data_IF_956932293222
#
_entry.id   IF_956932293222
#
_cell.length_a   1.000
_cell.length_b   1.000
_cell.length_c   1.000
_cell.angle_alpha   90.00
_cell.angle_beta   90.00
_cell.angle_gamma   90.00
#
_symmetry.space_group_name_H-M   'P 1'
#
loop_
_entity.id
_entity.type
_entity.pdbx_description
1 polymer ?
#
# COMPACT_ATOMS: atom_id res chain seq x y z
N UNK A 1 -0.20 -38.52 20.79
CA UNK A 1 -0.87 -37.71 19.43
C UNK A 1 -2.03 -37.12 19.26
N UNK A 2 -2.70 -37.99 19.30
CA UNK A 2 -4.40 -37.63 19.27
C UNK A 2 -4.94 -36.64 20.67
N UNK A 3 -4.38 -36.91 21.78
CA UNK A 3 -5.09 -36.43 23.07
C UNK A 3 -4.49 -34.63 22.57
N UNK A 4 -3.13 -34.37 22.33
CA UNK A 4 -2.22 -33.28 22.00
C UNK A 4 -2.68 -32.41 20.93
N UNK A 5 -3.16 -32.89 19.72
CA UNK A 5 -3.97 -32.41 18.62
C UNK A 5 -5.14 -32.12 19.12
N UNK A 6 -5.68 -32.77 19.68
CA UNK A 6 -7.73 -32.29 20.57
C UNK A 6 -6.85 -30.92 21.15
N UNK A 7 -6.16 -30.86 21.99
CA UNK A 7 -6.18 -30.06 23.22
C UNK A 7 -5.67 -28.70 22.63
N UNK A 8 -4.87 -28.49 21.55
CA UNK A 8 -4.38 -27.54 20.38
C UNK A 8 -5.75 -26.78 19.59
N UNK A 9 -6.86 -27.61 19.32
CA UNK A 9 -7.83 -27.14 18.37
C UNK A 9 -9.00 -26.91 19.57
N UNK A 10 -8.67 -27.34 20.99
CA UNK A 10 -10.02 -26.47 22.02
C UNK A 10 -9.11 -25.53 22.09
N UNK A 11 -7.76 -25.65 22.53
CA UNK A 11 -7.30 -23.63 22.56
C UNK A 11 -7.54 -22.98 21.46
N UNK A 12 -7.32 -22.86 20.37
CA UNK A 12 -7.67 -22.28 19.12
C UNK A 12 -9.01 -21.77 19.50
N UNK A 13 -10.27 -23.10 19.93
CA UNK A 13 -11.75 -22.49 20.12
C UNK A 13 -11.57 -21.60 21.26
N UNK A 14 -11.06 -21.40 22.42
CA UNK A 14 -10.93 -20.73 23.43
C UNK A 14 -10.88 -19.71 23.05
N UNK A 15 -9.61 -19.49 22.47
CA UNK A 15 -9.29 -18.23 22.25
C UNK A 15 -10.01 -17.37 21.02
N UNK A 16 -10.65 -17.91 19.95
CA UNK A 16 -11.82 -17.42 19.22
C UNK A 16 -12.64 -16.60 20.43
N UNK A 17 -12.96 -17.67 21.06
CA UNK A 17 -14.43 -17.33 22.26
C UNK A 17 -14.10 -15.76 23.18
N UNK A 18 -12.65 -16.49 23.61
CA UNK A 18 -12.43 -14.62 24.04
C UNK A 18 -12.57 -13.29 23.27
N UNK A 19 -11.62 -13.31 22.08
CA UNK A 19 -12.29 -12.59 21.24
C UNK A 19 -13.47 -12.55 21.03
N UNK A 20 -14.73 -13.12 20.27
CA UNK A 20 -15.76 -12.60 20.97
C UNK A 20 -16.58 -11.84 21.73
N UNK A 21 -15.99 -12.53 23.05
CA UNK A 21 -16.74 -12.07 24.25
C UNK A 21 -16.30 -10.58 24.17
N UNK A 22 -15.34 -10.28 24.07
CA UNK A 22 -14.26 -8.58 24.15
C UNK A 22 -15.27 -8.05 22.95
N UNK A 23 -15.26 -8.57 21.93
CA UNK A 23 -15.91 -7.60 20.65
C UNK A 23 -17.37 -7.28 20.59
N UNK A 24 -17.80 -7.91 22.21
CA UNK A 24 -19.13 -7.87 22.45
C UNK A 24 -19.62 -6.77 24.04
N UNK A 25 -18.31 -6.72 24.48
CA UNK A 25 -18.19 -5.95 25.59
C UNK A 25 -18.73 -4.18 25.26
N UNK A 26 -19.20 -3.39 26.52
CA UNK A 26 -19.30 -2.24 25.71
C UNK A 26 -18.41 -1.07 26.13
N UNK A 27 -17.12 -1.37 25.85
CA UNK A 27 -16.17 -0.74 25.66
C UNK A 27 -15.32 -0.70 24.86
N UNK A 28 -16.13 -0.69 23.28
CA UNK A 28 -15.89 -0.35 22.16
C UNK A 28 -15.97 1.37 21.55
N UNK A 29 -15.04 1.80 21.11
CA UNK A 29 -15.53 2.78 20.51
C UNK A 29 -16.41 2.94 19.99
N UNK A 30 -17.89 3.83 19.96
CA UNK A 30 -18.72 4.05 19.17
C UNK A 30 -18.35 5.06 17.95
N UNK A 31 -17.22 4.89 17.84
CA UNK A 31 -16.77 5.38 16.48
C UNK A 31 -16.27 4.45 15.01
N UNK A 32 -15.74 3.36 15.74
CA UNK A 32 -15.79 2.29 15.17
C UNK A 32 -16.89 1.85 14.14
N UNK A 33 -16.14 1.47 13.06
CA UNK A 33 -17.47 1.25 11.48
C UNK A 33 -18.16 0.04 12.03
N UNK A 34 -19.17 -0.45 12.12
CA UNK A 34 -20.47 -1.19 12.59
C UNK A 34 -20.04 -2.51 11.57
N UNK A 35 -19.85 -2.27 9.95
CA UNK A 35 -19.68 -3.27 9.09
C UNK A 35 -17.90 -4.02 9.38
N UNK A 36 -17.27 -3.13 9.74
CA UNK A 36 -15.98 -3.59 9.96
C UNK A 36 -16.03 -4.47 11.35
N UNK A 37 -16.48 -3.96 12.46
CA UNK A 37 -16.87 -4.71 13.63
C UNK A 37 -17.28 -6.25 13.02
N UNK A 38 -18.51 -5.89 12.99
CA UNK A 38 -19.77 -7.16 12.49
C UNK A 38 -19.03 -8.20 11.68
N UNK A 39 -18.20 -7.42 10.41
CA UNK A 39 -17.19 -8.45 9.42
C UNK A 39 -16.28 -9.31 10.49
N UNK A 40 -15.67 -8.89 11.37
CA UNK A 40 -14.85 -9.12 12.34
C UNK A 40 -15.39 -10.58 13.47
N UNK A 41 -16.75 -10.09 13.59
CA UNK A 41 -17.55 -11.20 14.39
C UNK A 41 -17.61 -12.48 13.58
N UNK A 42 -18.12 -12.10 12.37
CA UNK A 42 -18.67 -13.30 11.66
C UNK A 42 -17.10 -13.67 10.95
N UNK A 43 -16.01 -13.67 11.01
CA UNK A 43 -14.95 -14.43 10.50
C UNK A 43 -14.63 -14.90 11.72
N UNK A 44 -14.38 -14.61 12.99
CA UNK A 44 -14.24 -15.73 14.11
C UNK A 44 -15.60 -16.24 14.59
N UNK A 45 -16.96 -16.57 13.77
CA UNK A 45 -17.97 -17.10 14.18
C UNK A 45 -17.75 -18.34 13.41
N UNK A 46 -17.50 -17.94 12.11
CA UNK A 46 -17.54 -19.18 11.23
C UNK A 46 -16.10 -20.01 11.05
N UNK A 47 -14.94 -19.14 11.26
CA UNK A 47 -13.72 -20.39 12.10
C UNK A 47 -13.97 -21.03 13.52
N UNK A 48 -14.83 -20.29 14.51
CA UNK A 48 -15.27 -21.11 15.41
C UNK A 48 -15.95 -22.66 15.14
N UNK A 49 -17.16 -22.41 14.56
CA UNK A 49 -17.75 -23.20 13.83
C UNK A 49 -16.90 -24.27 13.08
N UNK A 50 -15.99 -24.02 12.09
CA UNK A 50 -15.22 -25.07 11.47
C UNK A 50 -14.14 -25.80 12.26
N UNK A 51 -13.87 -25.20 13.67
CA UNK A 51 -12.80 -25.79 14.68
C UNK A 51 -13.62 -26.81 15.88
N UNK A 52 -15.05 -26.11 16.32
CA UNK A 52 -16.11 -27.16 16.60
C UNK A 52 -16.58 -28.95 15.88
N UNK A 53 -17.02 -28.24 14.53
CA UNK A 53 -17.15 -29.54 13.46
C UNK A 53 -16.01 -30.42 13.28
N UNK A 54 -14.57 -29.98 13.38
CA UNK A 54 -13.65 -31.08 13.46
C UNK A 54 -13.24 -31.40 14.88
N UNK A 55 -13.48 -30.76 15.77
CA UNK A 55 -13.51 -31.42 17.51
C UNK A 55 -15.23 -32.92 17.59
N UNK A 56 -15.98 -32.25 17.07
CA UNK A 56 -17.29 -33.32 17.13
C UNK A 56 -17.10 -34.36 15.89
N UNK A 57 -16.91 -33.98 15.11
CA UNK A 57 -16.41 -35.66 13.68
C UNK A 57 -15.66 -36.32 13.99
N UNK A 58 -14.52 -36.74 14.77
CA UNK A 58 -14.28 -37.52 15.19
C UNK A 58 -12.76 -38.27 14.30
N UNK A 59 -12.33 -37.09 13.44
CA UNK A 59 -11.37 -36.90 12.74
C UNK A 59 -10.13 -36.91 13.21
N UNK A 60 -10.52 -36.57 14.38
CA UNK A 60 -9.28 -36.20 15.10
C UNK A 60 -8.59 -37.56 16.02
N UNK A 61 -9.58 -37.87 16.01
CA UNK A 61 -9.45 -39.71 17.01
C UNK A 61 -8.12 -40.68 15.48
N UNK A 62 -8.50 -40.18 14.38
CA UNK A 62 -7.90 -41.06 13.05
C UNK A 62 -6.50 -40.81 13.04
N UNK A 63 -5.57 -41.62 13.73
CA UNK A 63 -4.28 -41.64 14.19
C UNK A 63 -3.51 -41.27 12.54
N UNK A 64 -3.89 -41.86 11.09
CA UNK A 64 -3.45 -42.02 9.90
C UNK A 64 -3.95 -40.38 9.67
N UNK A 65 -4.62 -39.51 10.17
CA UNK A 65 -5.14 -38.73 9.70
C UNK A 65 -4.07 -37.44 10.62
N UNK A 66 -3.29 -37.85 11.20
CA UNK A 66 -2.60 -36.75 12.38
C UNK A 66 -1.85 -35.88 11.78
N UNK A 67 -1.56 -36.30 10.13
CA UNK A 67 -0.40 -34.96 10.13
C UNK A 67 -1.27 -34.07 9.17
N UNK A 68 -2.21 -34.39 8.51
CA UNK A 68 -3.52 -33.55 7.50
C UNK A 68 -4.12 -32.72 8.51
N UNK A 69 -4.28 -33.23 10.39
CA UNK A 69 -4.62 -32.33 10.96
C UNK A 69 -3.69 -31.05 11.59
N UNK A 70 -2.12 -31.42 11.79
CA UNK A 70 -1.72 -30.66 11.86
C UNK A 70 -1.38 -29.80 10.69
N UNK A 71 -1.47 -29.78 9.89
CA UNK A 71 -1.77 -29.28 8.29
C UNK A 71 -2.80 -27.59 8.78
N UNK A 72 -4.00 -28.71 9.18
CA UNK A 72 -5.07 -27.60 9.05
C UNK A 72 -5.48 -27.02 10.07
N UNK A 73 -4.49 -27.54 11.39
CA UNK A 73 -4.35 -26.59 12.48
C UNK A 73 -3.37 -25.44 12.08
N UNK A 74 -2.17 -25.71 11.77
CA UNK A 74 -1.36 -24.54 11.07
C UNK A 74 -2.16 -23.74 10.35
N UNK A 75 -2.92 -24.20 9.48
CA UNK A 75 -3.73 -23.04 8.72
C UNK A 75 -4.53 -22.15 9.30
N UNK A 76 -5.47 -23.04 9.81
CA UNK A 76 -6.72 -22.15 11.39
C UNK A 76 -5.37 -21.19 11.96
N UNK A 77 -4.98 -21.64 12.60
CA UNK A 77 -3.73 -20.42 13.71
C UNK A 77 -3.20 -19.47 12.40
N UNK A 78 -3.04 -19.57 11.55
CA UNK A 78 -2.34 -18.26 10.89
C UNK A 78 -3.68 -17.60 10.47
N UNK A 79 -4.85 -17.97 9.89
CA UNK A 79 -6.26 -17.17 9.83
C UNK A 79 -6.80 -16.47 11.34
N UNK A 80 -6.25 -17.65 12.32
CA UNK A 80 -6.57 -16.49 13.68
C UNK A 80 -6.03 -15.68 14.06
N UNK A 81 -4.42 -15.55 13.48
CA UNK A 81 -3.77 -14.57 13.78
C UNK A 81 -3.64 -13.26 13.43
N UNK A 82 -4.38 -13.70 12.00
CA UNK A 82 -4.10 -12.55 10.94
C UNK A 82 -5.63 -11.93 11.29
N UNK A 83 -6.86 -12.76 11.66
CA UNK A 83 -7.65 -11.52 12.20
C UNK A 83 -7.64 -10.87 13.49
N UNK A 84 -7.23 -11.95 14.58
CA UNK A 84 -6.38 -11.44 15.80
C UNK A 84 -5.68 -9.87 15.59
N UNK A 85 -4.37 -9.67 14.97
CA UNK A 85 -3.41 -9.00 14.47
C UNK A 85 -4.21 -7.50 13.38
N UNK A 86 -4.89 -8.07 12.77
CA UNK A 86 -5.52 -7.17 11.53
C UNK A 86 -6.65 -6.48 11.86
N UNK A 87 -7.63 -7.51 12.53
CA UNK A 87 -8.94 -6.33 12.95
C UNK A 87 -8.92 -6.59 14.55
N UNK A 88 -8.96 -7.53 15.20
CA UNK A 88 -9.46 -7.35 16.79
C UNK A 88 -8.77 -6.29 16.98
N UNK A 89 -7.22 -6.61 17.23
CA UNK A 89 -6.40 -5.55 17.70
C UNK A 89 -6.92 -4.45 17.81
N UNK A 90 -7.35 -3.53 16.37
CA UNK A 90 -7.43 -2.39 15.93
C UNK A 90 -8.70 -2.37 16.29
N UNK A 91 -9.58 -3.12 16.42
CA UNK A 91 -10.86 -2.59 17.40
C UNK A 91 -10.68 -2.44 18.63
N UNK A 92 -9.91 -3.23 19.28
CA UNK A 92 -10.03 -3.44 20.94
C UNK A 92 -9.00 -1.66 21.32
N UNK A 93 -7.84 -1.65 20.29
CA UNK A 93 -7.28 -0.24 20.56
C UNK A 93 -7.53 0.70 19.74
N UNK A 94 -8.97 0.87 19.70
CA UNK A 94 -8.77 2.01 18.43
C UNK A 94 -9.46 3.25 19.25
N UNK A 95 -8.38 4.37 19.10
CA UNK A 95 -8.39 5.22 19.81
C UNK A 95 -8.41 7.23 19.12
N UNK A 96 -8.11 8.05 19.68
CA UNK A 96 -8.47 9.46 18.52
C UNK A 96 -7.43 9.18 17.75
N UNK A 97 -6.33 8.70 17.10
CA UNK A 97 -5.50 8.65 16.37
C UNK A 97 -6.62 8.33 15.00
N UNK A 98 -7.27 6.57 15.27
CA UNK A 98 -8.07 5.92 14.31
C UNK A 98 -9.02 6.96 13.77
N UNK A 99 -9.84 7.59 15.00
CA UNK A 99 -10.99 8.86 14.57
C UNK A 99 -10.05 10.08 13.70
N UNK A 100 -9.51 10.34 14.21
CA UNK A 100 -8.43 11.40 13.26
C UNK A 100 -8.42 10.81 11.80
N UNK A 101 -8.25 10.12 11.38
CA UNK A 101 -8.04 8.86 10.24
C UNK A 101 -8.96 8.80 9.77
N UNK A 102 -10.01 8.25 10.23
CA UNK A 102 -11.13 7.84 9.45
C UNK A 102 -11.79 9.12 9.30
N UNK A 103 -12.19 10.18 9.64
CA UNK A 103 -12.62 11.62 9.53
C UNK A 103 -11.91 12.27 7.76
N UNK A 104 -10.73 11.86 7.92
CA UNK A 104 -9.76 12.04 6.82
C UNK A 104 -9.46 11.44 5.83
N UNK A 105 -9.69 10.49 5.71
CA UNK A 105 -9.86 9.29 5.09
C UNK A 105 -11.50 9.20 4.24
N UNK A 106 -12.09 9.76 5.21
CA UNK A 106 -13.91 9.61 4.44
C UNK A 106 -13.85 10.96 3.61
N UNK A 107 -13.35 12.29 3.83
CA UNK A 107 -13.15 13.18 3.10
C UNK A 107 -12.41 13.07 2.04
N UNK A 108 -11.36 12.51 2.20
CA UNK A 108 -10.31 11.74 0.88
C UNK A 108 -11.05 11.34 0.05
N UNK A 109 -12.06 10.18 0.52
CA UNK A 109 -12.93 9.07 -0.79
C UNK A 109 -14.10 10.07 -1.13
N UNK A 110 -14.77 11.15 -0.63
CA UNK A 110 -15.72 12.10 -1.08
C UNK A 110 -14.81 13.07 -2.32
N UNK A 111 -13.79 13.23 -2.16
CA UNK A 111 -13.23 14.19 -3.13
C UNK A 111 -12.31 13.53 -4.17
N UNK A 112 -12.35 12.02 -4.17
CA UNK A 112 -11.50 11.38 -4.69
C UNK A 112 -12.28 10.92 -5.89
N UNK A 113 -14.14 11.03 -5.13
CA UNK A 113 -15.25 10.12 -6.14
C UNK A 113 -15.23 9.14 -6.04
N UNK A 114 -14.46 8.05 -4.40
CA UNK A 114 -14.77 7.00 -4.53
C UNK A 114 -15.87 6.52 -3.51
N UNK A 115 -16.89 6.80 -4.48
CA UNK A 115 -18.05 6.22 -3.79
C UNK A 115 -18.76 5.10 -3.61
N UNK A 116 -18.19 4.03 -4.43
CA UNK A 116 -18.51 2.68 -4.32
C UNK A 116 -17.16 1.76 -3.53
N UNK A 117 -16.65 2.31 -2.57
CA UNK A 117 -16.12 1.38 -1.62
C UNK A 117 -16.81 2.06 -0.32
N UNK A 118 -16.61 1.19 0.22
CA UNK A 118 -15.90 1.93 2.45
C UNK A 118 -14.84 2.10 2.28
N UNK A 119 -14.25 3.88 3.05
CA UNK A 119 -13.13 3.91 3.35
C UNK A 119 -12.54 2.33 4.45
N UNK A 120 -11.47 2.45 3.70
CA UNK A 120 -10.22 1.05 4.80
C UNK A 120 -10.21 1.89 6.33
N UNK A 121 -9.92 0.93 6.84
CA UNK A 121 -9.74 1.63 8.48
C UNK A 121 -8.34 2.07 8.51
N UNK A 122 -8.20 3.03 9.18
CA UNK A 122 -6.80 3.20 9.28
C UNK A 122 -6.19 2.97 10.40
N UNK A 123 -5.04 2.36 10.64
CA UNK A 123 -4.66 2.16 11.93
C UNK A 123 -2.98 2.50 12.69
N UNK A 124 -2.84 2.50 13.46
CA UNK A 124 -1.49 3.64 14.22
C UNK A 124 -0.82 1.89 14.82
N UNK A 125 -1.56 1.28 14.88
CA UNK A 125 -1.18 -0.30 15.63
C UNK A 125 -0.29 -0.90 14.58
N UNK A 126 0.92 -0.18 14.27
CA UNK A 126 1.74 -1.07 13.01
C UNK A 126 2.59 -1.91 14.30
N UNK A 127 2.35 -3.44 13.72
CA UNK A 127 3.32 -4.50 14.23
C UNK A 127 4.21 -4.79 13.30
N UNK A 128 5.12 -3.68 12.38
CA UNK A 128 5.86 -3.80 11.71
C UNK A 128 7.13 -2.95 11.37
N UNK A 129 8.24 -3.10 11.23
CA UNK A 129 9.01 -2.25 10.99
C UNK A 129 8.74 -1.65 9.39
N UNK A 130 7.70 -1.55 8.86
CA UNK A 130 7.32 -0.96 7.60
C UNK A 130 6.63 0.41 7.88
N UNK A 131 7.02 1.36 7.37
CA UNK A 131 6.83 2.65 7.10
C UNK A 131 5.18 2.69 7.27
N UNK A 132 4.85 2.74 6.05
CA UNK A 132 2.95 2.54 5.39
C UNK A 132 2.94 1.27 4.91
N UNK A 133 1.67 0.49 5.25
CA UNK A 133 1.60 -0.67 4.46
C UNK A 133 -0.35 -0.98 4.38
N UNK A 134 -0.41 -1.33 3.32
CA UNK A 134 -1.85 -2.01 3.33
C UNK A 134 -2.25 -3.26 3.35
N UNK A 135 -3.13 -4.15 3.68
CA UNK A 135 -3.62 -4.74 3.69
C UNK A 135 -4.80 -5.25 2.68
N UNK A 136 -5.34 -5.03 1.63
CA UNK A 136 -6.40 -4.56 1.04
C UNK A 136 -7.54 -6.13 1.48
N UNK A 137 -6.97 -7.53 2.11
CA UNK A 137 -7.78 -8.61 2.31
C UNK A 137 -8.72 -7.99 3.44
N UNK A 138 -8.44 -6.95 4.38
CA UNK A 138 -9.34 -6.70 5.22
C UNK A 138 -9.70 -4.99 5.48
N UNK A 139 -9.21 -5.05 4.15
CA UNK A 139 -9.80 -3.14 4.36
C UNK A 139 -8.78 -2.22 5.23
N UNK A 140 -7.54 -2.53 5.54
CA UNK A 140 -6.04 -1.57 6.53
C UNK A 140 -5.58 -1.11 5.37
N UNK A 141 -5.10 0.17 6.26
CA UNK A 141 -3.91 0.66 6.25
C UNK A 141 -3.24 1.10 7.15
N UNK A 142 -2.26 0.55 7.56
CA UNK A 142 -1.38 1.06 8.86
C UNK A 142 -0.43 2.28 8.43
N UNK A 143 -0.16 3.29 9.07
CA UNK A 143 0.95 4.09 9.40
C UNK A 143 1.47 4.14 10.80
N UNK A 144 2.46 4.74 10.34
CA UNK A 144 3.38 4.91 11.96
C UNK A 144 2.68 5.75 13.30
N UNK A 145 2.98 5.52 14.30
CA UNK A 145 2.23 6.22 15.31
C UNK A 145 2.99 7.69 15.54
N UNK A 146 1.88 8.54 15.53
CA UNK A 146 2.24 9.97 15.56
C UNK A 146 2.11 10.67 14.20
N UNK A 147 1.98 10.30 13.37
CA UNK A 147 1.59 10.60 11.65
C UNK A 147 0.81 10.89 11.79
N UNK A 148 -0.66 11.25 12.46
CA UNK A 148 -1.76 12.24 13.24
C UNK A 148 -0.93 13.83 12.44
N UNK A 149 -0.19 14.02 13.02
CA UNK A 149 0.70 15.47 13.43
C UNK A 149 1.88 15.55 12.01
N UNK A 150 1.54 14.84 11.00
CA UNK A 150 2.87 15.03 10.03
C UNK A 150 2.20 15.26 8.62
N UNK A 151 2.32 16.09 8.33
CA UNK A 151 1.84 16.62 6.17
C UNK A 151 2.47 16.12 5.50
N UNK A 152 3.59 15.91 5.50
CA UNK A 152 4.57 15.58 4.09
C UNK A 152 4.74 14.35 4.61
N UNK A 153 4.25 13.29 5.25
CA UNK A 153 4.14 12.12 5.04
C UNK A 153 2.83 11.58 4.32
N UNK A 154 2.06 11.99 4.92
CA UNK A 154 0.51 11.73 4.66
C UNK A 154 0.78 11.71 2.79
N UNK A 155 1.27 12.06 1.78
CA UNK A 155 0.80 11.60 0.58
C UNK A 155 1.23 10.11 0.66
N UNK A 156 1.74 9.81 0.89
CA UNK A 156 2.26 8.03 0.76
C UNK A 156 1.04 7.51 1.57
N UNK A 157 -0.19 7.85 2.21
CA UNK A 157 -1.27 7.20 2.19
C UNK A 157 -2.27 7.10 1.10
N UNK A 158 -1.88 7.83 -0.05
CA UNK A 158 -2.51 7.92 -1.38
C UNK A 158 -1.77 6.66 -2.12
N UNK A 159 -0.38 6.08 -2.00
CA UNK A 159 0.44 4.97 -2.23
C UNK A 159 -0.21 3.63 -1.95
N UNK A 160 -0.76 4.37 -0.37
CA UNK A 160 -1.20 2.92 0.11
C UNK A 160 -2.99 2.60 -0.17
N UNK A 161 -3.79 3.65 -0.37
CA UNK A 161 -4.96 3.42 -1.17
C UNK A 161 -4.69 2.73 -2.66
N UNK A 162 -3.71 3.14 -3.29
CA UNK A 162 -3.30 1.86 -4.63
C UNK A 162 -3.39 0.72 -4.58
N UNK A 163 -2.90 0.45 -3.22
CA UNK A 163 -3.16 -1.52 -3.18
C UNK A 163 -4.53 -1.72 -2.96
N UNK A 164 -5.35 -1.02 -2.43
CA UNK A 164 -6.87 -1.42 -2.53
C UNK A 164 -7.69 -1.24 -4.06
N UNK A 165 -7.26 0.36 -4.61
CA UNK A 165 -7.71 0.52 -5.36
C UNK A 165 -7.24 -0.54 -6.89
N UNK A 166 -5.78 -0.75 -6.86
CA UNK A 166 -5.44 -1.98 -7.55
C UNK A 166 -6.12 -3.24 -7.22
N UNK A 167 -6.44 -3.89 -6.59
CA UNK A 167 -6.68 -4.88 -5.97
C UNK A 167 -8.15 -5.20 -6.87
N UNK A 168 -9.10 -4.79 -6.38
CA UNK A 168 -9.94 -4.02 -6.93
C UNK A 168 -10.28 -3.60 -8.37
N UNK A 169 -9.46 -2.95 -9.28
CA UNK A 169 -9.82 -2.42 -10.30
C UNK A 169 -8.13 -3.02 -11.30
N UNK A 170 -7.67 -3.50 -10.98
CA UNK A 170 -6.33 -4.19 -11.32
C UNK A 170 -6.54 -4.39 -13.04
N UNK A 171 -7.53 -4.69 -13.65
CA UNK A 171 -7.89 -5.07 -15.27
C UNK A 171 -7.94 -3.54 -16.00
N UNK A 172 -8.45 -2.58 -15.04
CA UNK A 172 -8.76 -1.37 -15.62
C UNK A 172 -7.36 -0.68 -15.36
N UNK A 173 -6.63 -0.32 -14.60
CA UNK A 173 -5.20 0.17 -14.31
C UNK A 173 -4.13 -0.55 -15.12
N UNK A 174 -3.83 -2.11 -15.68
CA UNK A 174 -2.83 -2.16 -15.94
C UNK A 174 -2.85 -2.36 -17.41
N UNK A 175 -4.56 -2.30 -18.20
CA UNK A 175 -4.36 -2.48 -19.36
C UNK A 175 -4.05 -3.93 -20.18
N UNK A 176 -2.74 -3.14 -21.08
CA UNK A 176 -1.92 -4.34 -21.91
C UNK A 176 -0.53 -4.62 -21.09
N UNK A 177 -0.06 -3.69 -20.27
CA UNK A 177 1.51 -3.32 -20.16
C UNK A 177 2.28 -5.02 -20.05
N UNK A 178 1.26 -5.98 -19.27
CA UNK A 178 1.86 -7.73 -19.07
C UNK A 178 1.87 -7.72 -20.25
N UNK A 179 1.60 -7.67 -21.48
CA UNK A 179 1.56 -8.32 -22.63
C UNK A 179 3.23 -7.76 -23.60
N UNK A 180 3.25 -6.30 -23.20
CA UNK A 180 4.35 -5.86 -23.39
C UNK A 180 5.90 -5.43 -23.06
N UNK A 181 5.59 -5.91 -21.74
CA UNK A 181 6.26 -6.85 -20.59
C UNK A 181 7.17 -8.04 -21.34
N UNK A 182 6.54 -8.93 -21.37
CA UNK A 182 6.24 -10.34 -21.58
C UNK A 182 7.10 -10.63 -23.35
N UNK A 183 6.39 -9.10 -23.78
CA UNK A 183 7.08 -9.53 -25.45
C UNK A 183 8.65 -8.83 -24.82
N UNK A 184 9.20 -7.47 -24.50
CA UNK A 184 10.46 -7.09 -24.12
C UNK A 184 10.63 -7.99 -23.64
N UNK A 185 11.05 -8.56 -22.70
CA UNK A 185 11.55 -9.67 -21.91
C UNK A 185 11.86 -11.22 -22.67
N UNK A 186 11.14 -11.27 -23.39
CA UNK A 186 11.37 -12.42 -24.71
C UNK A 186 12.22 -12.17 -25.70
N UNK A 187 12.11 -10.71 -26.15
CA UNK A 187 12.83 -10.62 -27.21
C UNK A 187 14.07 -10.81 -26.55
N UNK A 188 14.56 -9.89 -25.37
CA UNK A 188 15.95 -9.70 -24.57
C UNK A 188 16.52 -11.28 -24.75
N UNK A 189 15.25 -11.68 -24.18
CA UNK A 189 15.79 -13.54 -24.03
C UNK A 189 16.79 -13.90 -25.14
N UNK A 190 16.00 -13.97 -26.29
CA UNK A 190 16.27 -14.23 -27.64
C UNK A 190 17.38 -13.58 -28.24
N UNK A 191 17.81 -12.37 -27.71
CA UNK A 191 18.85 -11.24 -28.25
C UNK A 191 20.28 -12.06 -27.30
N UNK A 192 20.14 -12.49 -26.16
CA UNK A 192 21.27 -13.17 -25.81
C UNK A 192 21.90 -14.09 -26.65
N UNK A 193 21.48 -14.90 -27.26
CA UNK A 193 21.57 -15.94 -28.23
C UNK A 193 22.13 -15.28 -29.62
N UNK A 194 21.37 -14.59 -29.84
CA UNK A 194 21.68 -14.12 -31.39
C UNK A 194 22.69 -13.32 -31.64
N UNK A 195 22.87 -12.71 -30.64
CA UNK A 195 24.16 -11.39 -30.06
C UNK A 195 25.42 -12.04 -29.35
N UNK A 196 25.34 -13.30 -28.98
CA UNK A 196 26.50 -14.25 -28.47
C UNK A 196 26.39 -13.53 -27.39
N UNK A 197 25.77 -13.11 -26.33
CA UNK A 197 25.92 -12.37 -24.71
C UNK A 197 25.96 -13.30 -23.80
N UNK A 198 26.79 -13.39 -22.54
CA UNK A 198 26.74 -13.74 -21.64
C UNK A 198 25.54 -14.68 -21.54
N UNK A 199 25.59 -15.98 -21.29
CA UNK A 199 24.42 -16.61 -21.04
C UNK A 199 23.39 -16.95 -19.64
N UNK A 200 23.87 -16.07 -19.00
CA UNK A 200 23.76 -15.76 -17.15
C UNK A 200 22.63 -14.77 -17.68
N UNK A 201 22.61 -14.09 -18.77
CA UNK A 201 21.40 -12.75 -18.54
C UNK A 201 20.19 -13.26 -18.98
N UNK A 202 20.13 -14.75 -19.86
CA UNK A 202 18.70 -15.55 -19.71
C UNK A 202 18.26 -15.45 -18.30
N UNK A 203 18.46 -16.17 -17.44
CA UNK A 203 17.80 -16.13 -16.01
C UNK A 203 17.95 -15.47 -15.41
N UNK A 204 18.51 -14.12 -15.04
CA UNK A 204 18.17 -12.60 -15.08
C UNK A 204 17.24 -12.12 -16.03
N UNK A 205 17.30 -12.10 -17.10
CA UNK A 205 15.67 -12.08 -17.86
C UNK A 205 14.51 -12.27 -17.06
N UNK A 206 14.45 -13.68 -17.28
CA UNK A 206 13.08 -14.61 -16.06
C UNK A 206 13.06 -13.40 -15.16
N UNK A 207 13.78 -13.62 -14.33
CA UNK A 207 14.10 -13.53 -13.14
C UNK A 207 13.13 -11.70 -13.34
N UNK A 208 13.66 -11.06 -13.86
CA UNK A 208 13.66 -9.71 -14.06
C UNK A 208 11.54 -9.40 -14.25
N UNK A 209 10.81 -10.85 -15.44
CA UNK A 209 9.57 -10.78 -15.53
C UNK A 209 8.96 -11.40 -14.49
N UNK A 210 9.54 -12.34 -14.14
CA UNK A 210 8.85 -12.82 -12.69
C UNK A 210 8.15 -11.71 -11.80
N UNK A 211 9.44 -10.70 -11.41
CA UNK A 211 9.25 -9.65 -10.42
C UNK A 211 7.97 -8.63 -11.00
N UNK A 212 8.36 -8.46 -12.49
CA UNK A 212 7.37 -7.63 -13.05
C UNK A 212 5.56 -8.15 -13.20
N UNK A 213 5.88 -9.15 -13.59
CA UNK A 213 4.38 -10.09 -13.61
C UNK A 213 3.92 -10.17 -12.46
N UNK A 214 4.53 -10.50 -10.84
CA UNK A 214 4.14 -10.64 -9.62
C UNK A 214 3.78 -9.30 -8.89
N UNK A 215 4.58 -8.57 -8.48
CA UNK A 215 4.70 -7.42 -7.88
C UNK A 215 4.95 -6.14 -8.56
N UNK A 216 5.91 -5.58 -9.12
CA UNK A 216 6.38 -4.65 -9.44
C UNK A 216 5.17 -3.82 -10.25
N UNK A 217 4.89 -4.29 -11.11
CA UNK A 217 3.35 -3.40 -12.13
C UNK A 217 2.47 -2.84 -10.57
N UNK A 218 2.26 -3.63 -9.82
CA UNK A 218 1.43 -3.25 -8.61
C UNK A 218 1.91 -1.78 -7.67
N UNK A 219 3.24 -2.06 -7.18
CA UNK A 219 3.90 -0.93 -6.56
C UNK A 219 4.19 -0.13 -7.86
N UNK A 220 4.27 0.26 -8.80
CA UNK A 220 4.39 1.44 -10.03
C UNK A 220 3.59 1.26 -9.82
N UNK A 221 1.86 0.90 -9.94
CA UNK A 221 0.68 1.59 -9.98
C UNK A 221 0.12 2.43 -9.13
N UNK A 222 0.36 1.93 -7.73
CA UNK A 222 0.41 2.69 -6.47
C UNK A 222 0.82 3.86 -6.81
N UNK A 223 2.05 4.03 -6.76
CA UNK A 223 2.83 5.44 -7.22
C UNK A 223 2.23 6.22 -7.78
N UNK A 224 1.86 5.82 -9.48
CA UNK A 224 1.05 6.44 -10.18
C UNK A 224 -0.36 7.10 -9.70
N UNK A 225 -1.18 6.02 -9.06
CA UNK A 225 -2.60 6.29 -8.23
C UNK A 225 -2.05 7.29 -7.61
N UNK A 226 -1.00 7.38 -6.87
CA UNK A 226 -0.58 8.42 -5.53
C UNK A 226 -0.34 9.44 -6.61
N UNK A 227 0.42 9.42 -7.63
CA UNK A 227 0.56 10.96 -8.34
C UNK A 227 -0.68 11.43 -9.17
N UNK A 228 -1.39 10.52 -9.42
CA UNK A 228 -2.68 11.14 -9.83
C UNK A 228 -3.48 11.79 -9.12
N UNK A 229 -3.84 11.70 -8.24
CA UNK A 229 -4.75 11.69 -6.78
C UNK A 229 -4.30 13.33 -6.12
N UNK A 230 -2.56 13.04 -5.91
CA UNK A 230 -1.99 14.12 -4.87
C UNK A 230 -1.58 15.19 -5.94
N UNK A 231 -1.11 14.28 -7.26
CA UNK A 231 -0.08 15.95 -7.77
C UNK A 231 1.19 15.44 -7.41
N UNK A 232 2.27 16.56 -7.56
CA UNK A 232 3.31 17.17 -7.02
C UNK A 232 4.22 16.44 -5.04
N UNK A 233 3.06 16.71 -4.59
CA UNK A 233 3.30 16.46 -3.38
C UNK A 233 4.07 14.76 -3.26
N UNK A 234 3.38 14.09 -4.20
CA UNK A 234 3.41 12.46 -4.06
C UNK A 234 5.14 12.44 -4.37
N UNK A 235 5.43 12.74 -5.40
CA UNK A 235 7.12 12.87 -5.94
C UNK A 235 7.69 13.14 -4.85
N UNK A 236 7.49 14.17 -4.24
CA UNK A 236 8.54 14.71 -3.25
C UNK A 236 8.35 14.34 -1.91
N UNK A 237 7.42 13.27 -1.51
CA UNK A 237 7.17 12.41 -0.74
C UNK A 237 7.80 11.36 -0.38
N UNK A 238 7.96 10.69 -1.83
CA UNK A 238 8.43 9.70 -2.52
C UNK A 238 10.08 10.07 -2.48
N UNK A 239 10.58 11.30 -2.51
CA UNK A 239 12.49 11.87 -2.50
C UNK A 239 12.28 11.67 -0.96
N UNK A 240 11.78 12.46 -0.05
CA UNK A 240 12.02 12.07 1.13
C UNK A 240 12.20 10.63 1.59
N UNK A 241 11.23 9.70 1.14
CA UNK A 241 11.48 8.50 1.99
C UNK A 241 12.45 8.19 1.31
N UNK A 242 13.07 8.05 -0.14
CA UNK A 242 14.39 7.67 -0.22
C UNK A 242 15.44 8.12 0.29
N UNK A 243 15.55 9.00 0.94
CA UNK A 243 16.32 9.77 1.40
C UNK A 243 16.29 9.03 3.13
N UNK A 244 15.44 8.20 3.50
CA UNK A 244 15.35 7.66 4.75
C UNK A 244 15.51 6.62 4.66
N UNK A 245 15.06 5.70 3.90
CA UNK A 245 14.60 4.04 3.76
C UNK A 245 16.18 3.48 3.11
N UNK A 246 16.37 4.12 1.77
CA UNK A 246 16.92 2.97 1.13
C UNK A 246 18.63 3.12 1.52
N UNK A 247 19.09 4.17 2.36
CA UNK A 247 20.18 4.37 3.15
C UNK A 247 21.05 4.94 1.61
N UNK A 248 22.05 5.77 1.29
CA UNK A 248 22.49 6.69 0.79
C UNK A 248 22.90 5.70 -0.47
N UNK A 249 22.89 4.65 -0.96
CA UNK A 249 23.99 3.73 -1.73
C UNK A 249 22.65 2.46 -2.07
N UNK A 250 21.61 2.91 -2.14
CA UNK A 250 20.12 1.38 -2.71
C UNK A 250 19.49 2.30 -3.91
N UNK A 251 19.81 3.09 -3.94
CA UNK A 251 18.44 3.89 -4.72
C UNK A 251 18.05 3.44 -6.05
N UNK A 252 19.25 2.84 -6.92
CA UNK A 252 19.30 1.63 -8.21
C UNK A 252 19.07 0.35 -7.94
N UNK A 253 18.64 0.05 -6.89
CA UNK A 253 19.15 -1.23 -5.83
C UNK A 253 17.47 -1.82 -6.10
N UNK A 254 17.29 -3.39 -6.67
CA UNK A 254 15.78 -3.64 -7.20
C UNK A 254 15.67 -5.04 -5.76
N UNK A 255 14.29 -4.99 -5.30
CA UNK A 255 14.12 -6.82 -4.64
C UNK A 255 12.96 -7.20 -5.50
N UNK A 256 12.47 -8.59 -4.76
CA UNK A 256 11.69 -9.07 -5.13
C UNK A 256 10.36 -8.85 -4.64
N UNK A 257 10.25 -7.48 -3.89
CA UNK A 257 9.16 -6.95 -3.38
C UNK A 257 8.85 -5.36 -4.02
N UNK A 258 10.34 -4.59 -4.49
CA UNK A 258 9.69 -3.78 -4.35
C UNK A 258 10.78 -3.54 -5.84
N UNK A 259 10.36 -2.48 -6.94
CA UNK A 259 11.42 -1.90 -8.08
C UNK A 259 12.03 -1.11 -7.27
N UNK A 260 13.31 -0.62 -8.09
CA UNK A 260 13.88 0.44 -7.63
C UNK A 260 13.60 1.67 -7.53
N UNK A 261 13.88 2.64 -6.10
CA UNK A 261 13.05 3.82 -6.32
C UNK A 261 13.35 4.51 -7.44
N UNK A 262 14.30 4.44 -8.03
CA UNK A 262 14.95 5.65 -9.10
C UNK A 262 14.12 5.66 -10.38
N UNK A 263 13.82 3.80 -10.66
CA UNK A 263 13.06 3.57 -11.56
C UNK A 263 11.07 4.11 -11.53
N UNK A 264 10.91 4.09 -9.96
CA UNK A 264 9.08 4.88 -9.89
C UNK A 264 9.68 6.44 -9.85
N UNK A 265 10.47 7.04 -9.06
CA UNK A 265 10.92 8.34 -9.70
C UNK A 265 10.85 8.54 -11.03
N UNK A 266 11.20 7.50 -11.92
CA UNK A 266 11.14 8.21 -13.72
C UNK A 266 9.33 8.10 -14.16
N UNK A 267 8.46 6.94 -13.31
CA UNK A 267 7.08 6.87 -13.46
C UNK A 267 6.62 8.23 -13.23
N UNK A 268 6.76 8.69 -11.89
CA UNK A 268 5.92 9.62 -11.56
C UNK A 268 6.19 10.57 -11.90
N UNK A 269 6.96 11.33 -12.06
CA UNK A 269 7.43 12.57 -12.82
C UNK A 269 7.11 12.66 -14.42
N UNK A 270 6.92 11.43 -15.20
CA UNK A 270 6.44 11.19 -16.27
C UNK A 270 5.15 11.70 -16.48
N UNK A 271 4.09 10.91 -14.97
CA UNK A 271 2.79 10.81 -14.93
C UNK A 271 2.38 12.75 -14.87
N UNK A 272 3.00 13.54 -13.69
CA UNK A 272 3.35 14.51 -13.46
C UNK A 272 3.21 15.67 -14.61
N UNK A 273 4.29 15.30 -15.78
CA UNK A 273 4.90 15.76 -16.63
C UNK A 273 3.00 15.68 -17.67
N UNK A 274 2.44 14.47 -17.88
CA UNK A 274 1.25 14.22 -18.63
C UNK A 274 -0.01 15.11 -17.95
N UNK A 275 0.36 15.18 -16.60
CA UNK A 275 -0.64 15.76 -16.17
C UNK A 275 -0.89 17.18 -15.58
N UNK A 276 0.14 17.61 -16.78
CA UNK A 276 0.23 19.02 -16.96
C UNK A 276 1.47 20.06 -15.63
N UNK A 277 2.09 19.29 -14.85
CA UNK A 277 2.67 20.16 -13.50
C UNK A 277 4.58 19.65 -14.47
N UNK A 278 4.59 20.27 -14.92
CA UNK A 278 5.84 20.56 -16.11
C UNK A 278 7.04 21.33 -15.58
N UNK A 279 6.17 22.38 -14.67
CA UNK A 279 7.40 23.73 -13.83
C UNK A 279 7.74 22.54 -12.53
N UNK A 280 7.00 22.32 -11.94
CA UNK A 280 7.15 21.02 -10.87
C UNK A 280 8.08 20.35 -10.70
N UNK A 281 7.83 19.09 -12.39
CA UNK A 281 8.74 18.09 -12.83
C UNK A 281 10.11 18.61 -12.49
N UNK A 282 10.47 19.69 -13.47
CA UNK A 282 11.82 20.16 -13.91
C UNK A 282 12.60 20.80 -12.28
N UNK A 283 11.83 20.92 -11.18
CA UNK A 283 12.59 21.23 -9.59
C UNK A 283 12.56 19.64 -8.73
N UNK A 284 11.71 19.18 -8.96
CA UNK A 284 11.88 17.77 -8.39
C UNK A 284 12.57 16.87 -8.99
N UNK A 285 12.70 16.86 -10.23
CA UNK A 285 14.22 15.97 -10.83
C UNK A 285 15.51 17.22 -11.07
N UNK A 286 15.59 18.68 -10.67
CA UNK A 286 17.21 19.07 -10.31
C UNK A 286 17.29 18.93 -8.70
N UNK A 287 16.22 18.75 -7.93
CA UNK A 287 16.64 17.93 -6.90
C UNK A 287 16.75 16.29 -6.55
N UNK A 288 16.27 15.85 -7.21
CA UNK A 288 16.50 14.37 -7.66
C UNK A 288 18.40 14.30 -7.80
N UNK A 289 18.66 15.00 -8.99
CA UNK A 289 19.62 15.00 -9.32
C UNK A 289 20.76 15.25 -8.19
N UNK A 290 20.20 16.17 -7.66
CA UNK A 290 21.50 16.34 -6.57
C UNK A 290 21.92 15.86 -5.47
N UNK A 291 20.36 15.12 -4.79
CA UNK A 291 20.38 13.82 -4.22
C UNK A 291 21.00 12.58 -4.71
N UNK A 292 20.94 12.21 -5.91
CA UNK A 292 21.78 11.20 -6.72
C UNK A 292 23.37 11.62 -6.73
N UNK A 293 23.34 12.61 -6.95
CA UNK A 293 25.12 13.07 -6.89
C UNK A 293 25.86 13.24 -5.03
N UNK A 294 25.03 13.80 -4.72
CA UNK A 294 25.28 13.70 -2.98
C UNK A 294 25.61 12.21 -2.86
N UNK A 295 24.62 10.96 -2.83
CA UNK A 295 24.85 9.85 -2.74
C UNK A 295 26.02 9.03 -2.92
N UNK A 296 26.42 9.94 -3.88
CA UNK A 296 27.17 8.48 -5.08
C UNK A 296 26.74 7.20 -5.33
N UNK A 297 25.49 7.41 -5.84
CA UNK A 297 24.94 5.78 -5.90
C UNK A 297 25.11 5.19 -7.61
N UNK A 298 25.42 3.73 -7.15
CA UNK A 298 26.05 3.17 -8.48
C UNK A 298 24.57 2.58 -8.96
N UNK A 299 25.19 2.77 -10.82
CA UNK A 299 24.14 2.58 -11.63
C UNK A 299 24.56 0.30 -11.79
N UNK A 300 23.13 -0.54 -11.68
CA UNK A 300 23.87 -1.46 -12.07
C UNK A 300 23.92 -1.87 -13.60
N UNK A 301 24.94 -2.73 -14.21
CA UNK A 301 24.92 -3.17 -14.91
C UNK A 301 23.33 -3.71 -15.71
N UNK A 302 22.97 -3.70 -17.11
CA UNK A 302 21.90 -3.92 -17.61
C UNK A 302 20.50 -3.08 -16.77
N UNK A 303 20.24 -2.11 -15.94
CA UNK A 303 19.66 -1.44 -15.18
C UNK A 303 18.50 -0.76 -16.05
N UNK A 304 19.11 0.10 -17.48
CA UNK A 304 17.95 0.38 -18.67
C UNK A 304 17.18 -0.64 -19.17
N UNK A 305 17.69 -2.04 -19.11
CA UNK A 305 17.29 -3.42 -19.12
C UNK A 305 16.36 -3.89 -18.10
N UNK A 306 16.54 -4.07 -16.99
CA UNK A 306 15.24 -3.61 -15.84
C UNK A 306 13.92 -2.92 -16.17
N UNK A 307 14.69 -1.89 -16.01
CA UNK A 307 13.28 -0.96 -16.17
C UNK A 307 13.10 0.16 -17.64
N UNK A 308 12.52 -0.16 -18.67
CA UNK A 308 13.22 0.27 -19.80
C UNK A 308 11.62 1.12 -19.60
N UNK A 309 12.42 3.03 -20.34
CA UNK A 309 11.42 3.63 -20.22
C UNK A 309 10.01 3.37 -21.05
N UNK A 310 9.76 2.92 -21.87
CA UNK A 310 8.53 2.90 -22.80
C UNK A 310 7.93 1.92 -22.04
N UNK A 311 8.34 0.71 -21.28
CA UNK A 311 7.01 0.44 -20.61
C UNK A 311 6.31 1.46 -19.11
N UNK A 312 7.68 2.24 -18.55
CA UNK A 312 7.12 2.65 -17.80
C UNK A 312 6.37 4.15 -17.89
N UNK A 313 6.45 4.10 -19.21
CA UNK A 313 5.57 5.15 -19.97
C UNK A 313 4.55 4.82 -20.24
N UNK A 314 4.15 3.40 -21.07
CA UNK A 314 3.09 2.89 -21.35
C UNK A 314 2.33 2.19 -19.85
N UNK A 315 2.57 1.91 -18.51
CA UNK A 315 1.87 1.52 -17.18
C UNK A 315 1.36 3.20 -16.93
N UNK A 316 2.41 3.90 -17.27
CA UNK A 316 1.34 5.57 -16.61
C UNK A 316 0.53 5.80 -17.12
N UNK A 317 0.31 5.52 -18.96
CA UNK A 317 -0.25 5.66 -19.40
C UNK A 317 -1.71 4.62 -19.63
N UNK A 318 -1.44 3.32 -19.22
CA UNK A 318 -2.76 2.83 -18.18
C UNK A 318 -2.99 3.04 -17.24
N UNK A 319 -2.68 3.78 -16.12
CA UNK A 319 -2.84 4.01 -14.77
C UNK A 319 -3.72 5.46 -15.13
N UNK A 320 -3.22 6.00 -15.87
CA UNK A 320 -3.86 7.43 -15.98
C UNK A 320 -5.26 7.37 -16.33
N UNK A 321 -5.36 6.63 -17.81
CA UNK A 321 -6.49 6.28 -18.25
C UNK A 321 -7.33 5.20 -17.35
N UNK A 322 -6.86 4.02 -16.57
CA UNK A 322 -7.76 3.63 -15.63
C UNK A 322 -8.75 4.44 -14.50
N UNK A 323 -7.86 5.12 -13.79
CA UNK A 323 -8.09 6.67 -12.93
C UNK A 323 -8.86 7.02 -13.20
N UNK A 324 -8.94 7.23 -14.66
CA UNK A 324 -10.57 8.01 -15.02
C UNK A 324 -12.10 7.07 -15.48
N UNK A 325 -11.39 5.90 -16.05
CA UNK A 325 -12.47 4.56 -16.35
C UNK A 325 -13.46 4.38 -14.75
N UNK A 326 -12.59 4.52 -14.09
CA UNK A 326 -13.13 4.14 -12.74
C UNK A 326 -13.12 5.29 -11.79
N UNK A 327 -14.25 6.74 -12.65
CA UNK A 327 -14.43 7.71 -12.15
C UNK A 327 -13.41 8.20 -10.73
N UNK A 328 -11.87 7.92 -10.82
CA UNK A 328 -11.76 8.80 -9.32
C UNK A 328 -11.31 10.24 -10.72
N UNK A 329 -11.59 11.74 -9.73
CA UNK A 329 -11.17 12.41 -9.87
C UNK A 329 -9.36 13.04 -9.92
N UNK A 330 -8.84 13.30 -10.72
CA UNK A 330 -7.52 14.27 -10.34
C UNK A 330 -7.65 14.90 -9.56
N UNK A 331 -5.86 15.48 -9.42
CA UNK A 331 -5.57 16.40 -8.04
C UNK A 331 -6.20 17.60 -9.01
N UNK A 332 -6.48 18.28 -10.31
CA UNK A 332 -6.48 19.04 -11.12
C UNK A 332 -8.24 19.30 -10.88
N UNK A 333 -8.96 18.39 -11.10
CA UNK A 333 -10.55 18.31 -11.26
C UNK A 333 -10.65 18.69 -9.21
N UNK A 334 -10.30 17.67 -8.33
CA UNK A 334 -10.27 18.16 -6.62
C UNK A 334 -10.43 19.61 -6.33
N UNK A 335 -9.03 20.17 -6.99
CA UNK A 335 -9.13 21.64 -6.40
C UNK A 335 -9.69 22.46 -7.53
N UNK A 336 -10.71 21.90 -8.24
CA UNK A 336 -11.62 23.12 -8.99
C UNK A 336 -12.61 22.73 -8.55
N UNK A 337 -13.13 21.69 -8.03
CA UNK A 337 -14.19 21.62 -7.00
C UNK A 337 -14.20 21.79 -5.85
N UNK A 338 -13.52 21.63 -5.11
CA UNK A 338 -13.13 21.67 -3.67
C UNK A 338 -12.46 22.72 -3.11
N UNK A 339 -12.88 23.67 -2.35
CA UNK A 339 -11.45 24.94 -2.04
C UNK A 339 -9.90 24.57 -1.16
N UNK A 340 -10.82 23.26 -0.55
CA UNK A 340 -9.40 22.80 0.90
C UNK A 340 -9.38 22.05 0.53
N UNK A 341 -8.99 20.66 -0.74
CA UNK A 341 -9.28 19.29 -0.66
C UNK A 341 -7.70 18.99 -0.09
N UNK A 342 -7.74 17.81 0.63
CA UNK A 342 -6.70 17.41 1.45
C UNK A 342 -5.36 17.46 0.37
N UNK A 343 -5.52 16.60 -0.70
CA UNK A 343 -4.77 16.85 -1.74
C UNK A 343 -3.74 18.19 -1.80
N UNK A 344 -4.60 19.44 -2.39
CA UNK A 344 -4.14 20.94 -1.96
C UNK A 344 -3.28 21.07 -0.99
N UNK A 345 -3.62 20.49 0.42
CA UNK A 345 -3.21 21.04 1.77
C UNK A 345 -1.63 20.41 1.82
N UNK A 346 -1.83 19.15 1.03
CA UNK A 346 -0.32 18.07 1.21
C UNK A 346 0.62 19.04 0.51
N UNK A 347 0.30 19.66 -0.80
CA UNK A 347 1.33 20.19 -1.91
C UNK A 347 1.99 21.45 -1.03
N UNK A 348 0.69 22.25 -0.47
CA UNK A 348 1.06 23.63 0.10
C UNK A 348 1.85 23.53 1.46
N UNK A 349 1.76 22.38 1.85
CA UNK A 349 2.71 21.87 2.88
C UNK A 349 4.09 21.75 2.25
N UNK A 350 4.59 20.95 1.33
CA UNK A 350 5.87 21.68 0.58
C UNK A 350 5.96 22.50 0.39
N UNK A 351 5.22 23.28 -0.43
CA UNK A 351 5.54 24.70 -0.56
C UNK A 351 6.19 25.71 0.44
N UNK A 352 5.57 25.52 1.81
CA UNK A 352 5.58 26.14 2.77
C UNK A 352 7.09 25.87 3.15
N UNK A 353 7.00 24.43 3.37
CA UNK A 353 8.63 23.71 4.30
C UNK A 353 9.77 24.78 3.44
N UNK A 354 9.53 24.63 1.85
CA UNK A 354 10.79 25.28 0.94
C UNK A 354 10.71 26.77 1.29
N UNK A 355 9.70 26.97 1.16
CA UNK A 355 9.38 28.74 1.46
C UNK A 355 9.80 29.70 2.30
N UNK A 356 9.64 28.63 3.53
CA UNK A 356 9.60 29.28 4.71
C UNK A 356 9.45 28.17 5.91
N UNK A 357 11.03 27.58 6.39
CA UNK A 357 11.12 26.38 7.30
C UNK A 357 10.83 26.16 8.25
N UNK A 358 11.34 27.69 8.96
CA UNK A 358 11.59 28.29 10.03
C UNK A 358 10.09 28.21 10.86
N UNK A 359 9.16 28.36 10.17
CA UNK A 359 7.38 29.18 10.14
C UNK A 359 6.82 27.45 10.01
N UNK A 360 7.57 26.24 9.36
CA UNK A 360 6.91 25.41 8.78
C UNK A 360 6.09 24.62 9.76
N UNK A 361 6.73 24.46 11.03
CA UNK A 361 6.29 23.77 12.10
C UNK A 361 4.64 24.01 12.65
N UNK A 362 4.31 25.61 12.72
CA UNK A 362 3.42 26.14 13.40
C UNK A 362 2.56 25.96 12.54
N UNK A 363 2.64 26.62 11.24
CA UNK A 363 2.15 26.13 10.04
C UNK A 363 0.86 24.81 9.97
N UNK A 364 2.09 24.10 10.11
CA UNK A 364 1.61 22.78 9.91
C UNK A 364 0.14 21.90 11.10
N UNK A 365 0.54 22.52 12.50
CA UNK A 365 -0.01 22.20 13.56
C UNK A 365 -1.12 23.28 13.25
N UNK A 366 -1.55 24.30 12.84
CA UNK A 366 -2.41 24.91 12.63
C UNK A 366 -3.37 24.55 11.26
N UNK A 367 -2.86 23.66 10.35
CA UNK A 367 -3.72 23.26 9.56
C UNK A 367 -4.39 21.90 9.54
N UNK A 368 -3.67 21.10 10.87
CA UNK A 368 -4.03 19.98 10.96
C UNK A 368 -5.15 20.37 12.18
N UNK A 369 -5.16 21.16 12.93
CA UNK A 369 -6.02 21.84 13.76
C UNK A 369 -7.54 22.09 12.69
N UNK A 370 -7.25 23.19 11.66
CA UNK A 370 -8.44 22.89 10.67
C UNK A 370 -8.91 21.96 9.95
N UNK A 371 -8.29 21.12 9.45
CA UNK A 371 -8.82 20.31 8.78
C UNK A 371 -9.74 19.01 10.08
N UNK A 372 -9.18 19.43 11.33
CA UNK A 372 -9.81 18.71 12.38
C UNK A 372 -11.17 19.35 12.34
N UNK A 373 -11.22 20.83 12.71
CA UNK A 373 -12.72 21.44 12.69
C UNK A 373 -13.57 21.42 12.01
N UNK A 374 -12.73 21.49 10.92
CA UNK A 374 -13.85 21.25 9.12
C UNK A 374 -14.21 19.60 8.96
N UNK A 375 -14.04 18.62 9.50
CA UNK A 375 -14.62 17.38 9.71
C UNK A 375 -15.84 16.92 10.94
N UNK A 376 -15.65 18.18 11.70
CA UNK A 376 -17.04 18.24 12.55
C UNK A 376 -18.34 18.40 11.81
#
# INVERSE_FOLDING_TARGET
MISFLKGLFFDQASKISKMMEELDASTISPEIDEPFLQKTKDLLHELFQEIQHLISSGDLDIESLASNNIIRYNTIHEKILNIELFRFLVIINYDEAEVYFKKKITKIYDEINCFFQNPPIITTISNSDDYFWAFPGYDIIAVPNGEQRNLLNLPDLYHEMGHLFFSQYEKFLIGKINRSIEAFYNREIIRVDSEQRAQTLKTFYREKLVRWASVWVMEFSCDLIATYLVGPAYAWTNLKICTLSSGHSSIYNDSAKHPSDEARMRAICYLLNKMGHTAEVIEINASWDRFLKATNNPIPANYADIFPQDLLNELAENVFEGCKKIDLRTYADQIAKYDQPISRVLNDAWTKLFTSPDDFATWERSKIEEINTLLR
#
